data_IF_283507238434
#
_entry.id   IF_283507238434
#
_cell.length_a   1.000
_cell.length_b   1.000
_cell.length_c   1.000
_cell.angle_alpha   90.00
_cell.angle_beta   90.00
_cell.angle_gamma   90.00
#
_symmetry.space_group_name_H-M   'P 1'
#
loop_
_entity.id
_entity.type
_entity.pdbx_description
1 polymer ?
#
# COMPACT_ATOMS: atom_id res chain seq x y z
N UNK A 1 22.59 -30.87 -11.72
CA UNK A 1 23.43 -30.81 -12.68
C UNK A 1 23.14 -31.26 -13.82
N UNK A 2 22.14 -30.68 -14.38
CA UNK A 2 21.30 -30.67 -15.97
C UNK A 2 21.55 -29.56 -17.33
N UNK A 3 23.04 -29.04 -17.27
CA UNK A 3 22.83 -27.83 -17.98
C UNK A 3 24.26 -28.07 -18.69
N UNK A 4 25.10 -29.36 -18.74
CA UNK A 4 26.95 -29.29 -19.28
C UNK A 4 26.65 -28.96 -20.93
N UNK A 5 25.64 -29.91 -21.51
CA UNK A 5 25.39 -30.17 -23.02
C UNK A 5 24.99 -28.72 -24.04
N UNK A 6 24.58 -27.56 -22.87
CA UNK A 6 24.03 -26.67 -24.19
C UNK A 6 25.36 -25.41 -23.67
N UNK A 7 26.26 -24.86 -23.43
CA UNK A 7 27.20 -24.24 -22.76
C UNK A 7 26.61 -22.68 -22.13
N UNK A 8 25.32 -22.99 -21.38
CA UNK A 8 24.16 -22.39 -20.72
C UNK A 8 24.08 -23.05 -18.92
N UNK A 9 24.88 -22.59 -18.01
CA UNK A 9 24.14 -22.57 -17.06
C UNK A 9 23.24 -20.99 -16.35
N UNK A 10 22.23 -22.38 -16.28
CA UNK A 10 21.30 -21.47 -14.84
C UNK A 10 21.48 -20.93 -14.07
N UNK A 11 21.80 -20.10 -13.25
CA UNK A 11 21.55 -20.22 -11.45
C UNK A 11 20.32 -20.35 -11.34
N UNK A 12 20.70 -21.14 -10.11
CA UNK A 12 19.63 -21.34 -9.44
C UNK A 12 18.80 -20.42 -8.55
N UNK A 13 17.00 -20.47 -8.47
CA UNK A 13 16.27 -19.53 -8.34
C UNK A 13 16.92 -19.29 -6.85
N UNK A 14 16.91 -18.22 -6.39
CA UNK A 14 17.23 -17.65 -5.21
C UNK A 14 16.37 -17.66 -4.57
N UNK A 15 15.49 -18.55 -3.04
CA UNK A 15 14.52 -18.31 -2.87
C UNK A 15 14.79 -17.48 -1.87
N UNK A 16 13.84 -16.32 -2.54
CA UNK A 16 13.12 -15.02 -1.63
C UNK A 16 12.05 -16.23 -0.77
N UNK A 17 12.01 -15.55 0.51
CA UNK A 17 10.41 -15.72 1.41
C UNK A 17 9.85 -14.81 0.64
N UNK A 18 8.27 -15.72 1.13
CA UNK A 18 6.97 -14.95 1.13
C UNK A 18 7.43 -13.78 1.74
N UNK A 19 8.06 -13.74 2.93
CA UNK A 19 8.50 -12.63 3.57
C UNK A 19 8.45 -11.24 2.63
N UNK A 20 9.29 -11.50 2.00
CA UNK A 20 9.82 -10.27 0.82
C UNK A 20 8.83 -9.62 0.19
N UNK A 21 7.77 -10.35 -0.20
CA UNK A 21 6.21 -10.00 -1.08
C UNK A 21 5.41 -9.41 -0.02
N UNK A 22 5.67 -10.06 1.40
CA UNK A 22 4.81 -9.17 2.27
C UNK A 22 5.45 -7.96 3.14
N UNK A 23 6.88 -7.77 3.04
CA UNK A 23 7.27 -6.49 2.94
C UNK A 23 6.49 -5.58 2.18
N UNK A 24 6.91 -5.90 0.73
CA UNK A 24 6.77 -4.87 -0.32
C UNK A 24 5.68 -4.46 -0.54
N UNK A 25 4.47 -5.53 -0.31
CA UNK A 25 3.41 -5.26 -0.01
C UNK A 25 2.71 -4.67 1.37
N UNK A 26 3.34 -4.36 2.32
CA UNK A 26 3.27 -3.77 3.31
C UNK A 26 3.21 -2.07 3.27
N UNK A 27 4.83 -2.07 2.77
CA UNK A 27 5.01 -0.80 1.79
C UNK A 27 4.27 -0.13 1.05
N UNK A 28 3.87 -1.16 0.42
CA UNK A 28 2.79 -0.83 -0.87
C UNK A 28 1.22 0.16 0.40
N UNK A 29 0.90 -0.55 0.99
CA UNK A 29 -0.28 -0.28 1.69
C UNK A 29 -0.09 0.97 2.52
N UNK A 30 1.07 0.83 3.19
CA UNK A 30 1.82 1.95 4.13
C UNK A 30 1.43 3.63 3.11
N UNK A 31 2.26 3.35 2.02
CA UNK A 31 2.58 4.67 1.38
C UNK A 31 0.83 5.26 1.04
N UNK A 32 0.44 4.44 0.20
CA UNK A 32 -1.12 4.38 -0.12
C UNK A 32 -2.02 4.88 0.61
N UNK A 33 -1.95 4.09 2.10
CA UNK A 33 -2.97 4.45 3.30
C UNK A 33 -2.10 6.21 3.71
N UNK A 34 -1.09 6.26 3.34
CA UNK A 34 -0.92 8.22 3.86
C UNK A 34 -1.21 8.58 3.22
N UNK A 35 -1.20 8.60 1.76
CA UNK A 35 -1.51 9.26 0.84
C UNK A 35 -3.05 9.63 0.77
N UNK A 36 -4.00 8.48 0.84
CA UNK A 36 -5.30 8.46 1.13
C UNK A 36 -5.94 9.20 2.48
N UNK A 37 -4.62 9.26 3.48
CA UNK A 37 -4.99 10.11 4.49
C UNK A 37 -4.62 11.67 4.39
N UNK A 38 -4.00 11.87 3.75
CA UNK A 38 -3.62 13.21 3.76
C UNK A 38 -4.56 13.89 2.77
N UNK A 39 -4.86 12.95 1.65
CA UNK A 39 -5.79 13.71 0.19
C UNK A 39 -7.62 13.92 1.51
N UNK A 40 -8.10 13.05 2.06
CA UNK A 40 -9.29 13.40 2.49
C UNK A 40 -8.58 14.65 3.40
N UNK A 41 -8.07 14.82 4.23
CA UNK A 41 -7.65 15.87 5.03
C UNK A 41 -7.35 16.65 3.72
N UNK A 42 -7.32 17.42 3.06
CA UNK A 42 -7.19 18.26 2.08
C UNK A 42 -8.40 18.66 1.18
N UNK A 43 -9.51 17.77 0.99
CA UNK A 43 -10.55 17.94 0.44
C UNK A 43 -11.33 17.83 1.53
N UNK A 44 -11.36 17.87 2.44
CA UNK A 44 -12.45 17.80 4.11
C UNK A 44 -12.73 19.24 4.30
N UNK A 45 -12.07 20.79 3.60
CA UNK A 45 -12.21 21.98 3.37
C UNK A 45 -13.30 22.14 2.26
N UNK A 46 -13.81 21.75 1.60
CA UNK A 46 -14.78 21.42 0.92
C UNK A 46 -15.42 20.83 1.14
N UNK A 47 -16.22 20.18 2.19
CA UNK A 47 -16.87 19.69 2.51
C UNK A 47 -18.59 20.37 2.81
N UNK A 48 -19.47 20.21 2.27
CA UNK A 48 -20.87 20.68 1.92
C UNK A 48 -21.92 20.46 2.97
N UNK A 49 -21.35 19.64 4.27
CA UNK A 49 -22.09 19.39 5.25
C UNK A 49 -21.23 18.61 6.41
N UNK A 50 -22.16 18.56 7.69
CA UNK A 50 -20.82 18.40 8.80
C UNK A 50 -20.54 16.78 8.89
N UNK A 51 -21.61 15.64 8.50
CA UNK A 51 -21.53 14.44 8.04
C UNK A 51 -20.70 14.01 6.87
N UNK A 52 -20.30 14.87 5.99
CA UNK A 52 -19.89 14.85 4.76
C UNK A 52 -17.79 15.44 5.70
N UNK A 53 -17.94 16.81 6.18
CA UNK A 53 -16.74 16.79 7.10
C UNK A 53 -16.11 15.69 7.79
N UNK A 54 -16.76 14.75 9.10
CA UNK A 54 -16.56 14.10 9.72
C UNK A 54 -16.30 13.24 9.14
N UNK A 55 -16.87 12.25 8.08
CA UNK A 55 -16.55 11.10 7.04
C UNK A 55 -15.22 11.16 6.44
N UNK A 56 -15.01 12.30 6.01
CA UNK A 56 -13.32 12.64 5.24
C UNK A 56 -12.37 12.84 6.94
N UNK A 57 -12.51 13.41 7.38
CA UNK A 57 -11.84 13.42 8.96
C UNK A 57 -11.66 12.13 9.27
N UNK A 58 -12.26 10.98 9.21
CA UNK A 58 -12.75 9.61 10.30
C UNK A 58 -11.03 8.49 8.80
N UNK A 59 -11.85 8.77 7.28
CA UNK A 59 -10.85 8.40 6.44
C UNK A 59 -9.37 9.14 6.66
N UNK A 60 -9.08 10.06 6.96
CA UNK A 60 -8.06 11.08 6.95
C UNK A 60 -7.22 9.51 8.61
N UNK A 61 -8.10 9.72 9.69
CA UNK A 61 -7.57 9.22 10.48
C UNK A 61 -7.69 7.53 10.08
N UNK A 62 -8.12 6.97 9.87
CA UNK A 62 -7.97 5.61 9.19
C UNK A 62 -6.84 5.41 8.38
N UNK A 63 -6.02 6.28 7.34
CA UNK A 63 -5.47 6.37 6.64
C UNK A 63 -3.89 6.20 7.39
N UNK A 64 -4.31 7.32 8.51
CA UNK A 64 -2.84 7.58 9.51
C UNK A 64 -2.31 6.54 10.10
N UNK A 65 -3.53 5.52 10.85
CA UNK A 65 -3.29 4.45 11.33
C UNK A 65 -2.71 3.31 10.53
N UNK A 66 -3.21 2.97 9.02
CA UNK A 66 -2.96 2.42 8.68
C UNK A 66 -1.84 2.15 7.94
N UNK A 67 -1.07 3.56 7.64
CA UNK A 67 0.21 3.88 7.46
C UNK A 67 1.30 3.31 8.69
N UNK A 68 1.26 3.81 9.42
CA UNK A 68 1.96 3.78 10.69
C UNK A 68 1.74 1.79 11.23
N UNK A 69 0.79 1.28 11.07
CA UNK A 69 0.48 -0.20 11.21
C UNK A 69 1.41 -1.09 10.03
N UNK A 70 0.82 -0.62 8.90
CA UNK A 70 1.39 -1.15 7.97
C UNK A 70 3.43 -1.22 7.64
N UNK A 71 3.77 -0.22 7.67
CA UNK A 71 5.10 0.54 7.92
C UNK A 71 6.03 -0.73 8.98
N UNK A 72 5.27 -0.35 10.22
CA UNK A 72 5.95 -1.28 11.46
C UNK A 72 5.90 -2.08 11.46
N UNK A 73 4.54 -3.37 10.90
CA UNK A 73 4.73 -4.62 10.56
C UNK A 73 5.82 -4.66 9.64
N UNK A 74 5.83 -3.84 8.57
CA UNK A 74 6.42 -4.08 7.49
C UNK A 74 8.39 -4.28 7.43
N UNK A 75 8.88 -3.35 8.40
CA UNK A 75 9.35 -3.13 8.91
C UNK A 75 10.27 -4.19 10.37
N UNK A 76 9.07 -4.43 10.85
CA UNK A 76 9.93 -5.46 12.16
C UNK A 76 9.98 -7.08 11.11
N UNK A 77 8.84 -7.29 10.46
CA UNK A 77 8.87 -8.20 9.43
C UNK A 77 10.57 -8.53 8.69
N UNK A 78 10.92 -7.06 8.19
CA UNK A 78 12.12 -7.01 7.36
C UNK A 78 13.65 -7.52 8.27
N UNK A 79 13.22 -6.79 9.71
CA UNK A 79 14.73 -7.17 10.60
C UNK A 79 14.71 -8.43 10.71
N UNK A 80 13.66 -9.16 11.00
CA UNK A 80 13.28 -10.38 11.58
C UNK A 80 14.13 -11.62 10.66
N UNK A 81 13.70 -11.29 9.01
CA UNK A 81 14.49 -12.06 8.04
C UNK A 81 16.43 -11.61 8.20
N UNK A 82 16.79 -10.53 8.53
CA UNK A 82 17.84 -10.21 8.29
C UNK A 82 18.90 -11.56 9.42
N UNK A 83 19.89 -11.74 8.42
CA UNK A 83 20.71 -12.57 9.31
C UNK A 83 21.46 -11.83 10.80
N UNK A 84 21.32 -10.50 10.77
CA UNK A 84 21.96 -9.85 12.06
C UNK A 84 21.18 -8.63 12.57
N UNK A 85 20.14 -8.58 13.23
CA UNK A 85 18.84 -7.83 12.97
C UNK A 85 19.65 -6.98 13.78
N UNK A 86 20.05 -6.82 14.81
CA UNK A 86 20.54 -6.14 15.93
C UNK A 86 21.81 -4.93 15.02
N UNK A 87 22.41 -5.18 14.83
CA UNK A 87 23.86 -4.79 13.64
C UNK A 87 22.81 -3.69 12.26
N UNK A 88 21.61 -4.33 12.06
CA UNK A 88 21.35 -3.18 10.85
C UNK A 88 20.55 -2.52 11.52
N UNK A 89 20.00 -1.84 13.00
CA UNK A 89 19.75 -0.68 14.01
C UNK A 89 21.33 0.36 13.58
N UNK A 90 22.30 -0.33 13.51
CA UNK A 90 23.77 0.61 13.75
C UNK A 90 23.79 0.92 11.73
N UNK A 91 22.54 1.11 10.86
CA UNK A 91 22.52 1.18 9.67
C UNK A 91 23.41 2.10 9.31
N UNK A 92 22.74 3.59 10.76
CA UNK A 92 23.26 5.08 10.40
C UNK A 92 24.75 5.55 10.48
N UNK A 93 25.55 4.54 11.12
CA UNK A 93 27.25 4.91 11.14
C UNK A 93 28.06 3.68 9.75
N UNK A 94 27.23 2.42 9.93
CA UNK A 94 27.90 1.47 8.89
C UNK A 94 27.55 2.00 7.21
N UNK A 95 27.06 2.85 6.72
CA UNK A 95 26.68 2.97 5.43
C UNK A 95 27.66 3.84 4.60
N UNK A 96 28.46 2.93 4.01
CA UNK A 96 29.46 3.61 2.77
C UNK A 96 29.14 3.97 1.09
N UNK A 97 28.33 3.23 0.84
CA UNK A 97 27.33 3.52 -0.28
C UNK A 97 26.36 4.32 -0.12
N UNK A 98 26.43 5.25 -0.32
CA UNK A 98 25.24 6.08 -0.17
C UNK A 98 24.44 6.22 -1.82
N UNK A 99 25.20 5.75 -2.77
CA UNK A 99 24.22 5.55 -4.22
C UNK A 99 23.38 4.05 -3.95
N UNK A 100 23.50 3.32 -2.72
CA UNK A 100 22.65 2.06 -3.08
C UNK A 100 21.18 2.11 -3.02
N UNK A 101 20.03 1.42 -3.79
CA UNK A 101 18.49 1.61 -3.17
C UNK A 101 18.67 1.23 -1.81
N UNK A 102 19.70 0.71 -1.57
CA UNK A 102 19.31 -0.22 0.31
C UNK A 102 19.12 1.08 1.10
N UNK A 103 20.63 1.40 1.25
CA UNK A 103 20.50 3.23 1.70
C UNK A 103 19.83 4.11 1.62
N UNK A 104 19.55 4.15 0.75
CA UNK A 104 18.74 5.74 0.03
C UNK A 104 16.80 4.90 0.67
N UNK A 105 16.65 3.64 -0.04
CA UNK A 105 15.73 3.27 0.91
C UNK A 105 15.38 2.73 2.46
N UNK A 106 16.45 2.69 3.23
CA UNK A 106 16.59 2.89 4.67
C UNK A 106 16.10 4.08 5.12
N UNK A 107 17.21 5.59 4.56
CA UNK A 107 16.42 6.87 4.91
C UNK A 107 15.24 7.29 4.53
N UNK A 108 14.76 6.84 3.51
CA UNK A 108 12.87 7.02 3.11
C UNK A 108 11.75 6.54 4.15
N UNK A 109 12.85 5.25 4.44
CA UNK A 109 11.51 4.39 5.60
C UNK A 109 11.56 5.00 6.87
N UNK A 110 13.08 5.52 7.35
CA UNK A 110 13.32 6.11 8.42
C UNK A 110 12.15 8.03 8.70
N UNK A 111 12.67 8.58 7.46
CA UNK A 111 11.99 9.57 7.46
C UNK A 111 10.50 9.44 7.31
N UNK A 112 9.99 8.85 6.52
CA UNK A 112 9.02 8.53 5.82
C UNK A 112 7.64 7.81 7.69
N UNK A 113 8.10 7.39 8.56
CA UNK A 113 7.73 6.29 9.40
C UNK A 113 7.72 7.48 10.34
N UNK A 114 8.89 8.35 10.94
CA UNK A 114 8.74 9.21 11.87
C UNK A 114 7.87 10.15 11.62
N UNK A 115 7.39 10.66 10.36
CA UNK A 115 6.63 11.79 9.70
C UNK A 115 5.01 11.13 10.26
N UNK A 116 5.10 9.79 9.70
CA UNK A 116 3.58 9.01 9.40
C UNK A 116 3.58 8.80 10.89
N UNK A 117 4.07 9.00 12.39
CA UNK A 117 3.91 8.40 13.84
C UNK A 117 3.57 9.92 14.15
N UNK A 118 4.27 10.77 13.85
CA UNK A 118 3.90 12.37 14.19
C UNK A 118 2.52 12.64 13.65
N UNK A 119 2.40 12.43 12.54
CA UNK A 119 0.72 12.78 11.83
C UNK A 119 -0.53 11.52 12.42
N UNK A 120 -0.30 10.70 12.90
CA UNK A 120 -1.15 9.55 13.81
C UNK A 120 -1.19 10.55 15.30
N UNK A 121 0.06 10.85 15.70
CA UNK A 121 -0.17 11.37 16.81
C UNK A 121 -1.31 12.65 16.94
N UNK A 122 -1.01 13.60 15.79
CA UNK A 122 -1.97 15.14 15.84
C UNK A 122 -3.13 14.69 14.90
N UNK A 123 -3.63 13.35 14.53
CA UNK A 123 -4.97 13.47 14.52
C UNK A 123 -5.51 12.50 15.06
N UNK A 124 -5.20 11.77 16.13
CA UNK A 124 -5.69 10.84 17.33
C UNK A 124 -5.91 11.83 18.38
N UNK A 125 -4.61 12.60 19.15
CA UNK A 125 -4.28 12.95 20.53
C UNK A 125 -4.43 14.26 20.36
N UNK A 126 -4.75 15.11 21.42
CA UNK A 126 -4.70 16.55 21.84
C UNK A 126 -6.41 16.50 22.79
N UNK A 127 -5.78 17.72 23.81
CA UNK A 127 -7.33 17.97 24.54
C UNK A 127 -8.78 18.50 23.57
N UNK A 128 -8.53 19.00 22.74
CA UNK A 128 -9.86 19.16 21.94
C UNK A 128 -10.33 17.99 21.41
N UNK A 129 -9.92 16.73 21.42
CA UNK A 129 -10.44 15.54 20.89
C UNK A 129 -11.28 15.00 22.62
N UNK A 130 -11.11 15.13 23.49
CA UNK A 130 -11.50 14.64 24.46
C UNK A 130 -13.18 14.91 24.82
N UNK A 131 -13.67 13.42 24.93
CA UNK A 131 -14.98 12.95 24.93
C UNK A 131 -15.50 12.56 23.68
N UNK A 132 -14.41 13.28 22.24
CA UNK A 132 -15.17 12.38 20.83
C UNK A 132 -15.26 10.69 20.81
N UNK A 133 -16.91 10.32 20.66
CA UNK A 133 -16.63 8.84 20.26
C UNK A 133 -17.24 8.42 18.87
N UNK A 134 -15.86 8.35 18.09
CA UNK A 134 -16.07 7.74 16.51
C UNK A 134 -15.38 6.59 16.63
N UNK A 135 -16.15 5.42 15.54
CA UNK A 135 -15.62 4.33 15.67
C UNK A 135 -13.75 4.24 15.68
N UNK A 136 -12.82 4.93 14.68
CA UNK A 136 -11.97 5.65 14.32
C UNK A 136 -10.81 5.38 16.03
N UNK A 137 -11.85 6.20 17.03
CA UNK A 137 -11.10 6.42 18.46
C UNK A 137 -11.10 5.53 19.08
N UNK A 138 -11.21 3.89 19.02
CA UNK A 138 -10.67 2.87 19.37
C UNK A 138 -9.44 2.81 20.23
N UNK A 139 -8.89 3.47 19.10
CA UNK A 139 -6.98 3.39 19.54
C UNK A 139 -7.16 4.28 20.69
N UNK A 140 -7.63 5.33 21.03
CA UNK A 140 -7.45 5.90 22.34
C UNK A 140 -8.78 5.16 23.33
N UNK A 141 -9.55 4.61 23.45
CA UNK A 141 -10.00 3.85 24.26
C UNK A 141 -9.08 2.55 24.43
N UNK A 142 -8.39 1.94 23.73
CA UNK A 142 -7.55 1.01 24.15
C UNK A 142 -6.02 1.60 25.15
N UNK A 143 -5.99 2.55 24.70
CA UNK A 143 -4.87 3.37 25.49
C UNK A 143 -5.10 4.17 26.83
N UNK A 144 -6.79 4.15 26.77
CA UNK A 144 -7.15 4.98 28.18
C UNK A 144 -7.11 3.73 29.17
N UNK A 145 -7.31 2.20 28.68
CA UNK A 145 -7.53 1.10 29.31
C UNK A 145 -5.92 0.94 30.53
N UNK A 146 -4.82 1.67 29.89
CA UNK A 146 -3.27 1.91 30.70
C UNK A 146 -3.66 2.78 31.66
N UNK A 147 -4.41 2.80 32.72
CA UNK A 147 -3.98 3.74 34.16
C UNK A 147 -3.26 3.44 35.20
N UNK A 148 -2.89 4.30 35.38
CA UNK A 148 -1.58 4.33 36.48
C UNK A 148 -2.52 5.07 37.65
N UNK A 149 -2.94 4.65 38.29
CA UNK A 149 -3.61 5.40 39.90
C UNK A 149 -4.67 5.90 39.35
N UNK A 150 -5.49 5.47 38.75
CA UNK A 150 -6.79 6.12 38.35
C UNK A 150 -6.75 7.23 37.27
N UNK A 151 -5.78 7.20 36.93
CA UNK A 151 -5.22 8.25 35.55
C UNK A 151 -4.92 7.67 34.34
N UNK A 152 -5.74 8.01 33.21
CA UNK A 152 -4.83 7.72 32.06
C UNK A 152 -3.54 8.24 31.24
N UNK A 153 -2.63 7.88 32.08
CA UNK A 153 -0.75 8.87 32.06
C UNK A 153 -0.80 8.64 30.60
N UNK A 154 -1.09 7.88 29.96
CA UNK A 154 -0.39 7.89 28.02
C UNK A 154 -1.25 8.77 27.65
N UNK A 155 -2.36 8.61 27.61
CA UNK A 155 -3.38 9.51 27.05
C UNK A 155 -3.12 10.80 27.26
N UNK A 156 -2.77 11.19 28.68
CA UNK A 156 -2.54 12.57 28.66
C UNK A 156 -1.07 12.83 28.47
N UNK A 157 -0.02 11.88 28.33
CA UNK A 157 1.04 12.65 28.14
C UNK A 157 1.14 12.49 25.93
N UNK A 158 0.18 11.90 25.67
CA UNK A 158 0.05 11.82 23.95
C UNK A 158 -0.34 12.90 23.65
N UNK A 159 -1.58 13.54 24.55
CA UNK A 159 -2.47 14.74 24.10
C UNK A 159 -2.01 15.69 24.14
N UNK A 160 -0.83 16.33 25.72
CA UNK A 160 0.05 16.66 26.31
C UNK A 160 0.87 17.17 25.03
N UNK A 161 1.68 16.15 24.27
CA UNK A 161 2.85 16.33 23.33
C UNK A 161 2.01 16.59 22.17
N UNK A 162 0.82 15.99 21.78
CA UNK A 162 0.12 16.34 20.26
C UNK A 162 -0.01 17.76 20.55
N UNK A 163 -0.27 18.42 21.90
CA UNK A 163 -1.04 20.16 21.68
C UNK A 163 0.35 20.88 22.23
N UNK A 164 1.59 20.36 22.09
CA UNK A 164 2.69 21.40 22.15
C UNK A 164 3.63 20.83 20.77
N UNK A 165 3.11 19.90 19.97
CA UNK A 165 3.79 19.76 18.80
C UNK A 165 3.47 19.90 17.52
N UNK A 166 1.88 20.04 17.65
CA UNK A 166 0.84 20.40 16.50
C UNK A 166 1.21 21.53 15.69
N UNK A 167 2.10 21.85 14.71
CA UNK A 167 2.36 22.84 13.81
C UNK A 167 0.88 23.51 13.21
N UNK A 168 0.98 24.85 13.31
CA UNK A 168 0.16 25.88 12.35
C UNK A 168 -0.25 24.86 11.16
N UNK A 169 -1.60 25.23 10.58
CA UNK A 169 -2.20 24.52 10.11
C UNK A 169 -1.91 24.09 8.77
N UNK A 170 -1.18 25.87 7.71
CA UNK A 170 0.01 25.24 6.69
C UNK A 170 1.35 24.37 7.02
N UNK A 171 1.91 24.81 7.95
CA UNK A 171 2.57 24.45 7.88
C UNK A 171 2.44 22.41 8.49
N UNK A 172 1.48 22.31 9.28
CA UNK A 172 0.68 20.91 9.38
C UNK A 172 0.64 20.28 8.17
N UNK A 173 -0.67 21.02 7.46
CA UNK A 173 -0.61 20.65 5.96
C UNK A 173 0.34 20.23 4.93
N UNK A 174 1.38 21.07 5.15
CA UNK A 174 2.54 21.00 4.40
C UNK A 174 3.68 19.55 4.79
N UNK A 175 3.61 19.46 5.87
CA UNK A 175 4.56 18.21 6.13
C UNK A 175 3.66 16.94 6.07
N UNK A 176 2.56 17.07 6.55
CA UNK A 176 1.60 15.95 5.51
C UNK A 176 1.54 15.73 3.89
N UNK A 177 1.89 16.41 3.21
CA UNK A 177 2.03 16.46 1.75
C UNK A 177 3.61 16.11 1.83
N UNK A 178 4.21 16.54 2.41
CA UNK A 178 5.67 15.97 1.91
C UNK A 178 5.65 14.30 2.48
N UNK A 179 5.22 14.21 3.46
CA UNK A 179 5.31 12.76 4.01
C UNK A 179 4.53 11.71 2.93
N UNK A 180 3.44 12.21 2.45
CA UNK A 180 2.80 11.82 1.33
C UNK A 180 3.87 11.43 0.21
N UNK A 181 4.67 12.48 -0.33
CA UNK A 181 6.00 12.50 -1.10
C UNK A 181 6.78 11.54 -0.84
N UNK A 182 7.05 11.17 0.63
CA UNK A 182 8.04 10.34 1.00
C UNK A 182 7.61 8.71 1.02
N UNK A 183 6.22 8.65 1.49
CA UNK A 183 5.02 7.41 1.29
C UNK A 183 5.15 6.82 -0.54
N UNK A 184 4.88 8.05 -1.43
CA UNK A 184 5.08 7.27 -2.66
C UNK A 184 6.65 7.24 -2.63
N UNK A 185 7.72 7.38 -2.45
CA UNK A 185 9.01 7.12 -2.55
C UNK A 185 9.36 5.59 -1.95
N UNK A 186 8.52 5.70 -0.53
CA UNK A 186 8.37 4.36 -0.77
C UNK A 186 8.33 3.06 -0.99
N UNK A 187 7.27 3.50 -1.50
CA UNK A 187 6.69 2.36 -2.65
C UNK A 187 7.56 2.23 -3.51
N UNK A 188 7.48 3.53 -4.59
CA UNK A 188 8.98 3.39 -5.82
C UNK A 188 9.97 2.78 -5.43
N UNK A 189 10.60 3.40 -4.11
CA UNK A 189 12.07 2.25 -3.99
C UNK A 189 12.29 0.87 -3.68
N UNK A 190 11.03 0.44 -3.05
CA UNK A 190 10.81 -0.81 -2.88
C UNK A 190 11.30 -1.59 -4.60
N UNK A 191 10.42 -1.15 -5.80
CA UNK A 191 10.85 -1.56 -6.90
C UNK A 191 11.96 -1.21 -7.54
N UNK A 192 12.81 -0.04 -6.84
CA UNK A 192 13.57 0.50 -7.71
C UNK A 192 15.21 -0.96 -7.08
N UNK A 193 15.02 -1.26 -5.68
CA UNK A 193 15.87 -2.19 -5.19
C UNK A 193 15.85 -3.25 -5.98
N UNK A 194 14.75 -3.65 -6.76
CA UNK A 194 14.58 -5.31 -7.43
C UNK A 194 15.20 -4.52 -8.52
N UNK A 195 14.83 -3.73 -9.61
CA UNK A 195 15.39 -2.76 -10.76
C UNK A 195 16.67 -2.81 -11.10
N UNK A 196 17.19 -2.49 -9.91
CA UNK A 196 18.63 -2.79 -10.07
C UNK A 196 19.59 -3.90 -10.57
N UNK A 197 18.95 -4.94 -10.15
CA UNK A 197 19.25 -6.67 -11.15
C UNK A 197 18.92 -6.47 -12.45
N UNK A 198 19.43 -5.88 -13.32
CA UNK A 198 19.45 -5.87 -14.89
C UNK A 198 19.36 -7.45 -15.35
N UNK A 199 19.73 -8.56 -14.64
CA UNK A 199 19.90 -9.73 -15.52
C UNK A 199 18.22 -10.20 -15.67
N UNK A 200 17.64 -9.91 -14.31
CA UNK A 200 15.97 -10.45 -14.39
C UNK A 200 15.11 -9.52 -15.52
N UNK A 201 14.30 -9.98 -16.34
CA UNK A 201 13.48 -9.04 -17.47
C UNK A 201 12.19 -8.54 -16.43
N UNK A 202 11.88 -9.40 -15.45
CA UNK A 202 10.69 -9.47 -15.15
C UNK A 202 10.95 -8.17 -13.74
N UNK A 203 12.37 -7.75 -13.40
CA UNK A 203 12.73 -6.15 -12.90
C UNK A 203 12.94 -5.44 -13.45
N UNK A 204 11.97 -4.76 -14.57
CA UNK A 204 12.12 -3.80 -15.75
C UNK A 204 12.67 -2.50 -14.92
N UNK A 205 13.59 -1.48 -14.63
CA UNK A 205 13.24 -0.29 -14.40
C UNK A 205 12.35 0.69 -14.58
N UNK A 206 11.60 0.15 -16.36
CA UNK A 206 10.53 1.29 -16.89
C UNK A 206 9.17 0.91 -16.64
N UNK A 207 8.59 -0.26 -16.78
CA UNK A 207 7.39 -1.00 -16.05
C UNK A 207 7.18 -1.00 -14.54
N UNK A 208 8.15 -1.76 -13.81
CA UNK A 208 8.18 -2.02 -12.59
C UNK A 208 8.16 -0.85 -11.22
N UNK A 209 8.63 0.12 -11.67
CA UNK A 209 7.92 0.80 -10.40
C UNK A 209 6.73 1.98 -10.59
N UNK A 210 6.33 2.13 -12.10
CA UNK A 210 4.71 2.95 -11.93
C UNK A 210 3.91 1.99 -11.78
N UNK A 211 4.29 0.83 -12.11
CA UNK A 211 3.64 -0.53 -11.74
C UNK A 211 3.06 -0.91 -10.24
N UNK A 212 4.55 -0.86 -9.10
CA UNK A 212 4.63 -1.02 -7.91
C UNK A 212 3.65 0.57 -7.44
N UNK A 213 3.95 1.74 -7.74
CA UNK A 213 2.95 3.11 -7.45
C UNK A 213 2.07 3.41 -7.41
N UNK A 214 1.27 2.53 -8.83
CA UNK A 214 0.05 2.77 -9.30
C UNK A 214 -0.71 1.52 -7.86
N UNK A 215 -0.59 0.26 -7.79
CA UNK A 215 -0.80 -0.64 -7.17
C UNK A 215 -0.59 -0.49 -5.80
N UNK A 216 0.51 0.22 -5.34
CA UNK A 216 0.56 0.26 -3.44
C UNK A 216 -0.70 1.82 -3.16
N UNK A 217 -0.64 2.51 -4.32
CA UNK A 217 -1.32 3.68 -3.97
C UNK A 217 -3.30 2.85 -3.94
N UNK A 218 -3.29 2.10 -4.70
CA UNK A 218 -4.62 1.37 -4.73
C UNK A 218 -4.90 0.61 -3.53
N UNK A 219 -3.69 -0.30 -3.00
CA UNK A 219 -3.87 -0.95 -2.09
C UNK A 219 -4.02 -0.50 -0.74
N UNK A 220 -3.38 0.95 -0.89
CA UNK A 220 -3.52 1.73 -0.02
C UNK A 220 -4.97 2.68 0.70
N UNK A 221 -5.12 2.84 -0.52
CA UNK A 221 -6.31 3.49 -1.14
C UNK A 221 -7.86 2.34 0.04
N UNK A 222 -7.85 1.14 -1.10
CA UNK A 222 -8.80 0.43 -0.48
C UNK A 222 -8.95 0.07 1.12
N UNK A 223 -7.43 -0.18 1.84
CA UNK A 223 -7.32 -0.47 2.92
C UNK A 223 -7.86 0.69 4.17
N UNK A 224 -7.51 1.76 3.48
CA UNK A 224 -7.91 3.01 4.10
C UNK A 224 -9.54 3.05 4.10
N UNK A 225 -10.23 3.06 2.97
CA UNK A 225 -11.83 3.17 2.69
C UNK A 225 -12.48 2.09 3.46
N UNK A 226 -11.55 0.55 3.59
CA UNK A 226 -12.43 -0.44 3.81
C UNK A 226 -12.86 0.02 5.49
N UNK A 227 -12.27 0.80 6.06
CA UNK A 227 -12.18 1.04 7.57
C UNK A 227 -13.60 1.43 8.04
N UNK A 228 -13.65 2.62 7.76
CA UNK A 228 -14.83 3.73 7.64
C UNK A 228 -16.15 2.99 7.36
N UNK A 229 -15.94 1.92 5.85
CA UNK A 229 -17.22 1.29 5.50
C UNK A 229 -17.63 -0.19 6.72
N UNK A 230 -16.37 -0.51 6.90
CA UNK A 230 -16.78 -1.67 8.18
C UNK A 230 -17.36 -0.99 9.78
N UNK A 231 -16.82 0.09 9.85
CA UNK A 231 -16.68 0.84 11.33
C UNK A 231 -17.86 1.38 11.90
N UNK A 232 -17.55 2.81 10.52
CA UNK A 232 -19.05 3.56 10.51
C UNK A 232 -19.95 3.79 9.59
N UNK A 233 -20.03 2.86 8.35
CA UNK A 233 -20.67 2.47 7.46
C UNK A 233 -20.71 3.38 6.07
N UNK A 234 -21.27 3.41 5.27
CA UNK A 234 -21.12 3.79 3.89
C UNK A 234 -21.51 5.28 3.85
N UNK A 235 -20.28 6.07 3.42
CA UNK A 235 -20.40 7.58 3.25
C UNK A 235 -20.12 8.01 1.88
N UNK A 236 -20.60 9.49 2.14
CA UNK A 236 -20.21 9.99 0.27
C UNK A 236 -18.63 9.46 -0.15
N UNK A 237 -17.75 9.66 0.83
CA UNK A 237 -16.22 9.49 1.06
C UNK A 237 -16.14 8.15 0.35
N UNK A 238 -16.91 7.10 0.72
CA UNK A 238 -16.26 5.77 0.13
C UNK A 238 -16.59 5.67 -1.71
N UNK A 239 -17.70 6.12 -1.67
CA UNK A 239 -17.95 6.21 -3.00
C UNK A 239 -17.47 7.05 -4.06
N UNK A 240 -16.75 8.10 -3.96
CA UNK A 240 -16.08 9.15 -4.55
C UNK A 240 -14.37 8.72 -4.43
N UNK A 241 -13.75 8.16 -3.62
CA UNK A 241 -12.59 7.52 -3.27
C UNK A 241 -12.53 5.88 -4.12
N UNK A 242 -13.94 5.63 -4.21
CA UNK A 242 -13.90 4.28 -5.00
C UNK A 242 -13.84 4.38 -6.97
N UNK A 243 -14.10 5.48 -7.09
CA UNK A 243 -13.89 6.00 -8.46
C UNK A 243 -12.44 6.15 -8.74
N UNK A 244 -11.99 6.92 -7.50
CA UNK A 244 -10.53 7.05 -7.45
C UNK A 244 -9.67 6.18 -7.73
N UNK A 245 -10.30 4.98 -6.95
CA UNK A 245 -9.39 3.79 -7.40
C UNK A 245 -9.70 2.77 -8.39
N UNK A 246 -10.71 3.06 -9.10
CA UNK A 246 -10.95 2.51 -10.46
C UNK A 246 -10.45 3.07 -11.77
N UNK A 247 -9.63 4.56 -11.41
CA UNK A 247 -8.68 5.27 -12.23
C UNK A 247 -7.37 4.44 -12.18
N UNK A 248 -7.00 4.70 -10.60
CA UNK A 248 -5.60 3.60 -10.63
C UNK A 248 -5.69 2.42 -11.29
N UNK A 249 -6.41 1.31 -10.89
CA UNK A 249 -6.59 0.05 -11.44
C UNK A 249 -6.54 0.06 -12.96
N UNK A 250 -7.11 1.06 -13.92
CA UNK A 250 -7.20 1.37 -15.17
C UNK A 250 -5.63 1.85 -15.83
N UNK A 251 -4.98 2.28 -14.97
CA UNK A 251 -3.56 2.67 -15.19
C UNK A 251 -2.39 1.74 -15.30
N UNK A 252 -3.07 0.68 -13.94
CA UNK A 252 -2.14 -0.43 -13.00
C UNK A 252 -2.43 -1.30 -14.82
N UNK A 253 -3.45 -1.65 -14.82
CA UNK A 253 -3.88 -2.73 -16.03
C UNK A 253 -2.83 -2.88 -17.55
N UNK A 254 -3.53 -1.06 -17.77
CA UNK A 254 -2.86 -0.46 -18.65
C UNK A 254 -1.13 -0.56 -18.95
N UNK A 255 -0.34 -0.83 -17.28
CA UNK A 255 0.89 -0.92 -17.44
C UNK A 255 1.36 -2.60 -17.56
N UNK A 256 0.16 -2.97 -16.58
CA UNK A 256 0.44 -4.76 -16.92
C UNK A 256 0.37 -5.03 -18.24
N UNK A 257 -0.26 -4.65 -18.64
CA UNK A 257 -0.22 -4.69 -20.00
C UNK A 257 0.93 -4.95 -21.19
N UNK A 258 1.31 -3.35 -21.18
CA UNK A 258 2.22 -3.09 -21.78
C UNK A 258 3.58 -3.72 -21.47
N UNK A 259 3.87 -4.33 -20.04
CA UNK A 259 5.00 -5.05 -19.72
C UNK A 259 4.56 -6.12 -19.94
N UNK A 260 3.61 -7.03 -20.08
CA UNK A 260 3.18 -8.29 -20.57
C UNK A 260 3.79 -8.06 -22.03
N UNK A 261 3.17 -7.86 -22.71
CA UNK A 261 3.39 -7.40 -24.14
C UNK A 261 5.47 -6.75 -24.54
N UNK A 262 5.41 -6.46 -23.79
CA UNK A 262 6.94 -5.99 -23.48
C UNK A 262 7.94 -7.33 -23.14
N UNK A 263 7.45 -7.84 -22.28
CA UNK A 263 8.18 -9.44 -21.67
C UNK A 263 8.21 -10.45 -22.96
N UNK A 264 6.75 -10.65 -24.19
CA UNK A 264 6.72 -11.42 -24.92
C UNK A 264 7.24 -11.24 -26.07
N UNK A 265 7.31 -9.83 -26.44
CA UNK A 265 7.83 -9.17 -27.62
C UNK A 265 9.46 -9.44 -27.96
N UNK A 266 10.20 -9.56 -26.40
CA UNK A 266 11.71 -10.34 -26.77
C UNK A 266 11.97 -11.33 -26.94
N UNK A 267 12.20 -12.04 -28.10
CA UNK A 267 12.19 -13.19 -28.51
C UNK A 267 13.17 -13.78 -28.62
N UNK A 268 14.42 -12.71 -28.77
CA UNK A 268 15.93 -12.53 -28.41
C UNK A 268 16.48 -12.97 -27.23
N UNK A 269 15.64 -12.86 -25.57
CA UNK A 269 16.10 -13.22 -24.75
C UNK A 269 15.29 -14.30 -23.65
N UNK A 270 16.34 -14.97 -23.40
CA UNK A 270 15.74 -16.60 -23.14
C UNK A 270 14.90 -16.51 -21.55
N UNK A 271 15.99 -15.52 -20.78
CA UNK A 271 14.90 -15.14 -19.75
C UNK A 271 13.72 -14.69 -20.07
N UNK A 272 13.37 -13.93 -20.77
CA UNK A 272 11.81 -13.22 -20.98
C UNK A 272 11.43 -14.25 -21.50
N UNK A 273 11.32 -14.81 -22.41
CA UNK A 273 10.53 -16.31 -22.56
C UNK A 273 10.41 -17.13 -22.15
N UNK A 274 11.38 -17.44 -20.85
CA UNK A 274 10.80 -18.55 -19.67
C UNK A 274 10.36 -17.89 -18.55
N UNK A 275 10.43 -16.37 -18.89
CA UNK A 275 9.30 -15.63 -17.86
C UNK A 275 8.17 -15.92 -18.14
N UNK A 276 7.16 -15.56 -19.55
CA UNK A 276 6.39 -15.67 -20.11
C UNK A 276 5.78 -17.13 -20.19
N UNK A 277 6.65 -17.70 -20.36
CA UNK A 277 6.35 -19.41 -19.91
C UNK A 277 6.19 -20.11 -18.22
N UNK A 278 6.91 -19.23 -17.32
CA UNK A 278 6.59 -19.64 -15.80
C UNK A 278 5.18 -18.93 -15.68
N UNK A 279 4.94 -17.77 -15.80
CA UNK A 279 3.49 -16.47 -15.59
C UNK A 279 2.50 -17.49 -16.45
N UNK A 280 2.30 -17.99 -17.72
CA UNK A 280 1.56 -19.17 -17.70
C UNK A 280 1.35 -20.25 -17.85
N UNK A 281 2.42 -21.18 -16.83
CA UNK A 281 1.97 -22.39 -16.73
C UNK A 281 2.20 -22.34 -15.13
N UNK A 282 3.64 -22.06 -14.46
CA UNK A 282 3.84 -22.34 -12.50
C UNK A 282 3.01 -21.56 -11.96
N UNK A 283 2.66 -20.18 -12.40
CA UNK A 283 2.24 -18.84 -12.12
C UNK A 283 0.91 -18.42 -12.22
N UNK A 284 0.28 -19.17 -13.19
CA UNK A 284 -1.30 -18.80 -14.43
C UNK A 284 -1.97 -18.02 -13.01
N UNK A 285 -2.05 -19.19 -12.18
CA UNK A 285 -2.93 -18.90 -11.02
C UNK A 285 -2.74 -17.43 -9.99
N UNK A 286 -1.28 -17.55 -9.90
CA UNK A 286 -2.16 -16.53 -9.00
C UNK A 286 -1.52 -15.07 -10.16
N UNK A 287 -1.31 -14.89 -11.39
CA UNK A 287 -1.03 -13.97 -12.08
C UNK A 287 -2.29 -13.88 -12.94
N UNK A 288 -3.10 -15.02 -13.48
CA UNK A 288 -4.39 -14.57 -14.36
C UNK A 288 -5.61 -14.50 -13.58
N UNK A 289 -5.78 -15.24 -12.57
CA UNK A 289 -6.49 -14.79 -11.23
C UNK A 289 -6.56 -14.24 -10.55
N UNK A 290 -5.32 -14.38 -9.94
CA UNK A 290 -5.06 -13.58 -8.79
C UNK A 290 -4.87 -12.32 -8.93
N UNK A 291 -4.13 -11.60 -9.81
CA UNK A 291 -3.52 -10.13 -10.16
C UNK A 291 -5.02 -9.93 -11.11
N UNK A 292 -4.62 -10.53 -12.61
CA UNK A 292 -5.85 -9.45 -13.29
C UNK A 292 -7.35 -10.34 -13.44
N UNK A 293 -7.93 -10.93 -13.01
CA UNK A 293 -9.12 -11.32 -12.66
C UNK A 293 -9.58 -10.84 -11.23
N UNK A 294 -9.01 -11.09 -9.51
CA UNK A 294 -9.69 -10.97 -8.57
C UNK A 294 -9.31 -9.26 -8.17
N UNK A 295 -7.95 -8.57 -9.18
CA UNK A 295 -7.27 -7.68 -8.27
C UNK A 295 -7.70 -6.03 -9.10
N UNK A 296 -7.78 -6.59 -10.53
CA UNK A 296 -8.08 -5.66 -11.28
C UNK A 296 -9.56 -5.84 -12.16
N UNK A 297 -9.75 -6.83 -12.65
CA UNK A 297 -10.95 -7.14 -13.76
C UNK A 297 -12.16 -7.37 -12.63
N UNK A 298 -12.17 -7.32 -11.69
CA UNK A 298 -13.62 -7.82 -11.25
C UNK A 298 -13.65 -6.77 -9.91
N UNK A 299 -13.31 -6.44 -8.83
CA UNK A 299 -13.05 -5.15 -8.48
C UNK A 299 -13.93 -3.78 -9.38
N UNK A 300 -12.94 -3.52 -10.62
CA UNK A 300 -13.44 -2.62 -11.77
C UNK A 300 -14.81 -2.80 -12.34
N UNK A 301 -15.36 -4.02 -12.42
CA UNK A 301 -16.87 -4.19 -13.18
C UNK A 301 -17.46 -4.64 -11.78
N UNK A 302 -17.49 -4.70 -10.38
CA UNK A 302 -17.83 -4.63 -9.50
C UNK A 302 -18.68 -2.96 -9.15
N UNK A 303 -17.60 -1.93 -9.45
CA UNK A 303 -17.77 -0.85 -9.41
C UNK A 303 -18.52 0.02 -10.46
N UNK A 304 -18.39 -0.91 -11.28
CA UNK A 304 -19.19 -0.49 -13.27
C UNK A 304 -20.58 -0.52 -12.44
N UNK A 305 -20.82 -1.76 -11.89
CA UNK A 305 -21.99 -2.73 -11.76
C UNK A 305 -23.02 -1.64 -10.90
N UNK A 306 -22.14 -1.17 -9.55
CA UNK A 306 -22.83 -0.88 -8.73
C UNK A 306 -23.06 0.68 -8.99
N UNK A 307 -22.63 1.26 -9.79
CA UNK A 307 -22.55 3.01 -10.21
C UNK A 307 -23.91 2.86 -11.13
N UNK A 308 -23.81 2.14 -12.22
CA UNK A 308 -24.25 1.69 -13.24
C UNK A 308 -25.78 1.50 -12.63
N UNK A 309 -26.18 1.13 -11.77
CA UNK A 309 -27.17 0.07 -10.98
C UNK A 309 -28.02 1.34 -10.19
N UNK A 310 -26.91 2.06 -9.85
CA UNK A 310 -27.85 3.42 -9.01
C UNK A 310 -27.97 4.71 -10.36
N UNK A 311 -27.60 4.69 -11.14
CA UNK A 311 -27.39 5.43 -12.03
C UNK A 311 -29.00 4.81 -13.30
N UNK A 312 -29.27 3.68 -13.02
CA UNK A 312 -30.21 2.86 -13.62
C UNK A 312 -32.14 2.75 -13.14
N UNK A 313 -31.39 2.51 -11.91
CA UNK A 313 -32.40 2.16 -11.23
C UNK A 313 -32.92 3.66 -10.10
N UNK A 314 -32.32 4.26 -10.12
CA UNK A 314 -32.23 5.32 -9.06
C UNK A 314 -32.36 5.03 -7.70
N UNK A 315 -31.42 4.37 -7.75
CA UNK A 315 -31.36 3.65 -6.26
C UNK A 315 -30.55 4.40 -5.77
N UNK A 316 -31.32 4.83 -4.30
CA UNK A 316 -30.01 5.78 -3.35
C UNK A 316 -29.35 4.48 -2.63
N UNK A 317 -27.98 4.46 -3.16
CA UNK A 317 -26.99 4.15 -2.16
C UNK A 317 -27.14 4.26 -0.68
N UNK A 318 -27.74 5.17 -0.30
CA UNK A 318 -28.19 5.47 1.03
C UNK A 318 -29.65 4.79 1.44
N UNK A 319 -30.28 4.66 0.73
CA UNK A 319 -31.29 3.93 1.31
C UNK A 319 -31.18 2.43 2.45
N UNK A 320 -32.27 2.57 3.30
CA UNK A 320 -31.89 1.80 4.35
C UNK A 320 -32.39 -0.12 3.71
N UNK A 321 -32.97 -0.09 2.31
CA UNK A 321 -32.75 -1.36 1.89
C UNK A 321 -32.03 -1.65 1.06
N UNK A 322 -31.10 -0.65 0.69
CA UNK A 322 -30.04 -1.11 -0.46
C UNK A 322 -28.73 -0.64 0.19
N UNK A 323 -28.52 -0.35 1.80
CA UNK A 323 -27.27 0.39 2.01
C UNK A 323 -26.46 -1.11 2.86
N UNK A 324 -26.96 -2.19 3.26
CA UNK A 324 -26.32 -3.48 3.67
C UNK A 324 -25.46 -3.48 2.35
N UNK A 325 -25.92 -3.58 0.78
CA UNK A 325 -25.75 -4.43 0.04
C UNK A 325 -24.26 -4.15 -0.64
N UNK A 326 -24.74 -2.54 -1.11
CA UNK A 326 -23.43 -1.45 -1.02
C UNK A 326 -22.46 -1.62 -0.27
N UNK A 327 -22.64 -1.57 0.91
CA UNK A 327 -21.38 -1.62 1.66
C UNK A 327 -20.72 -3.04 1.80
N UNK A 328 -21.55 -4.30 1.58
CA UNK A 328 -20.75 -4.94 1.21
C UNK A 328 -19.71 -5.47 0.46
N UNK A 329 -20.40 -4.61 -0.87
CA UNK A 329 -19.90 -4.75 -2.34
C UNK A 329 -18.81 -3.73 -1.95
N UNK A 330 -18.80 -2.82 -1.67
CA UNK A 330 -17.32 -1.96 -1.71
C UNK A 330 -16.46 -2.88 -0.55
N UNK A 331 -16.81 -3.56 0.64
CA UNK A 331 -15.86 -4.39 1.11
C UNK A 331 -15.28 -5.28 0.64
N UNK A 332 -16.14 -5.78 -0.25
CA UNK A 332 -15.81 -7.03 -1.23
C UNK A 332 -15.00 -6.53 -2.45
N UNK A 333 -15.19 -5.37 -3.07
CA UNK A 333 -14.49 -5.16 -4.05
C UNK A 333 -13.21 -4.27 -3.51
N UNK A 334 -12.63 -3.96 -2.54
CA UNK A 334 -11.75 -3.39 -1.66
C UNK A 334 -11.05 -4.43 -0.88
N UNK A 335 -11.16 -5.52 -0.52
CA UNK A 335 -10.62 -6.86 -0.12
C UNK A 335 -9.94 -7.80 -1.31
N UNK A 336 -10.73 -7.30 -2.13
CA UNK A 336 -9.79 -8.14 -3.50
C UNK A 336 -9.02 -6.95 -4.24
N UNK A 337 -9.03 -6.00 -4.09
CA UNK A 337 -7.94 -5.18 -4.32
C UNK A 337 -6.57 -5.59 -3.86
N UNK A 338 -7.29 -5.38 -2.39
CA UNK A 338 -5.91 -6.04 -1.46
C UNK A 338 -5.40 -7.35 -1.66
N UNK A 339 -6.15 -8.12 -1.98
CA UNK A 339 -5.53 -9.74 -2.14
C UNK A 339 -4.78 -9.82 -3.42
N UNK A 340 -5.11 -9.20 -4.95
CA UNK A 340 -4.71 -8.70 -6.32
C UNK A 340 -3.30 -8.07 -5.85
N UNK A 341 -3.41 -6.92 -5.15
CA UNK A 341 -2.06 -6.38 -4.80
C UNK A 341 -1.25 -7.00 -4.24
N UNK A 342 -1.31 -8.15 -3.17
CA UNK A 342 -0.51 -9.10 -2.69
C UNK A 342 -0.33 -10.24 -3.62
N UNK A 343 -1.26 -10.79 -4.98
CA UNK A 343 -0.70 -11.48 -5.76
C UNK A 343 0.51 -10.80 -6.10
N UNK A 344 0.38 -9.55 -7.08
CA UNK A 344 1.26 -8.96 -7.58
C UNK A 344 2.62 -8.95 -7.37
N UNK A 345 3.03 -8.84 -6.23
CA UNK A 345 4.27 -8.81 -5.31
C UNK A 345 4.76 -9.98 -5.23
N UNK A 346 3.93 -10.85 -4.95
CA UNK A 346 4.08 -12.52 -5.16
C UNK A 346 4.83 -12.87 -5.83
N UNK A 347 3.96 -12.72 -7.34
CA UNK A 347 4.35 -13.10 -8.73
C UNK A 347 5.48 -12.50 -9.08
N UNK A 348 5.48 -11.16 -9.09
CA UNK A 348 6.98 -10.61 -9.30
C UNK A 348 8.46 -11.04 -8.70
N UNK A 349 8.07 -11.58 -8.08
CA UNK A 349 9.53 -12.03 -6.74
C UNK A 349 9.25 -13.50 -7.38
N UNK A 350 8.20 -13.97 -7.74
CA UNK A 350 8.76 -15.92 -8.02
C UNK A 350 8.63 -16.30 -8.94
N UNK A 351 8.18 -15.47 -9.94
CA UNK A 351 8.14 -15.97 -11.15
C UNK A 351 9.59 -15.46 -12.21
N UNK A 352 10.34 -14.51 -11.60
CA UNK A 352 11.44 -14.25 -12.21
C UNK A 352 12.07 -14.78 -12.19
N UNK A 353 12.57 -14.68 -13.68
CA UNK A 353 13.94 -15.87 -14.01
C UNK A 353 14.98 -14.89 -14.42
N UNK A 354 15.98 -14.91 -14.08
CA UNK A 354 17.56 -14.12 -14.65
C UNK A 354 17.93 -15.04 -16.03
N UNK A 355 18.89 -14.58 -16.32
CA UNK A 355 19.49 -14.68 -17.34
C UNK A 355 20.65 -15.55 -17.30
N UNK A 356 21.33 -16.91 -17.54
CA UNK A 356 21.95 -17.67 -17.61
C UNK A 356 23.19 -17.26 -18.31
N UNK A 357 24.12 -18.21 -17.20
CA UNK A 357 25.59 -17.90 -17.48
C UNK A 357 25.93 -18.42 -18.38
N UNK A 358 26.81 -17.39 -19.98
CA UNK A 358 27.19 -18.51 -21.00
C UNK A 358 28.23 -18.55 -20.58
N UNK A 359 28.79 -19.98 -20.28
CA UNK A 359 30.27 -20.42 -20.25
C UNK A 359 31.13 -20.48 -21.75
N UNK A 360 31.79 -19.63 -21.73
CA UNK A 360 32.95 -19.42 -22.98
C UNK A 360 33.66 -20.90 -23.46
#
# INVERSE_FOLDING_TARGET
>A
MLAAESGVIWVPRVHWGLFIATYLFLGGVSGGSYVTSVSAQLIRGRASSDVEWQSRDETSRWGSLLSVVAIGVGTGALLYHLGAPLRALTFAWNFTNYGSWLVIGTWLIVIFSTLATLDLVWNFFGSEKQGRTSGSFFVRRILGWIAIGGEPVVLNLLDRFSDITKPPQKLHTAIRVFGAFLGMGVIVYTSMLLSDLWTCPLWNRTYLPPLFLMSGISTGLAATVAMPAIFDGLTETVHQYSLADDALIVVELGILLAFYNFLQGRTGCMASQATVDSLNSVFSMPFWVGVVGLGLLTPLAMSLVMTGASALFDLDERSHTWHQIFRAGYVLKYSLVLVGGFFLRYVIIFAAVKLPLTVA
#
